data_IF_456332703152
#
_entry.id   IF_456332703152
#
_cell.length_a   1.000
_cell.length_b   1.000
_cell.length_c   1.000
_cell.angle_alpha   90.00
_cell.angle_beta   90.00
_cell.angle_gamma   90.00
#
_symmetry.space_group_name_H-M   'P 1'
#
loop_
_entity.id
_entity.type
_entity.pdbx_description
1 polymer ?
#
# COMPACT_ATOMS: atom_id res chain seq x y z
N UNK A 1 14.42 10.93 -2.93
CA UNK A 1 14.26 9.62 -3.01
C UNK A 1 12.84 9.34 -3.81
N UNK A 2 13.28 8.41 -5.07
CA UNK A 2 12.36 8.07 -6.07
C UNK A 2 11.67 6.96 -5.38
N UNK A 3 10.62 6.62 -5.53
CA UNK A 3 9.95 5.72 -5.26
C UNK A 3 9.05 5.33 -6.38
N UNK A 4 8.35 4.09 -6.76
CA UNK A 4 7.57 3.33 -7.74
C UNK A 4 7.31 2.35 -7.00
N UNK A 5 5.80 2.16 -8.26
CA UNK A 5 4.62 1.44 -8.09
C UNK A 5 5.47 -0.12 -8.56
N UNK A 6 5.17 -1.12 -8.44
CA UNK A 6 5.14 -2.83 -9.03
C UNK A 6 3.70 -3.20 -8.92
N UNK A 7 3.18 -3.36 -9.94
CA UNK A 7 1.88 -4.24 -9.97
C UNK A 7 1.91 -5.69 -10.23
N UNK A 8 1.91 -6.50 -9.43
CA UNK A 8 1.39 -7.84 -9.47
C UNK A 8 0.65 -9.45 -9.08
N UNK A 9 0.29 -9.64 -10.36
CA UNK A 9 -0.58 -11.15 -10.51
C UNK A 9 -0.29 -12.62 -9.31
N UNK A 10 -0.97 -12.73 -8.74
CA UNK A 10 -0.86 -13.79 -8.69
C UNK A 10 -1.70 -15.14 -8.90
N UNK A 11 -1.40 -16.71 -8.81
CA UNK A 11 -1.62 -17.85 -9.43
C UNK A 11 -3.61 -18.10 -9.77
N UNK A 12 -4.02 -16.93 -8.91
CA UNK A 12 -5.59 -16.73 -8.66
C UNK A 12 -6.03 -16.02 -9.69
N UNK A 13 -5.41 -15.27 -10.26
CA UNK A 13 -5.79 -13.85 -10.72
C UNK A 13 -5.60 -12.74 -10.14
N UNK A 14 -5.88 -12.36 -9.06
CA UNK A 14 -5.91 -11.25 -8.67
C UNK A 14 -4.27 -10.26 -8.37
N UNK A 15 -4.91 -9.60 -8.18
CA UNK A 15 -3.74 -8.45 -8.51
C UNK A 15 -3.28 -7.56 -7.04
N UNK A 16 -2.20 -7.46 -6.98
CA UNK A 16 -1.94 -6.19 -5.49
C UNK A 16 -0.55 -5.53 -6.09
N UNK A 17 0.07 -3.96 -5.43
CA UNK A 17 0.69 -3.35 -5.81
C UNK A 17 1.73 -3.20 -4.61
N UNK A 18 2.72 -2.89 -4.84
CA UNK A 18 3.46 -2.56 -3.86
C UNK A 18 4.42 -1.06 -4.16
N UNK A 19 4.43 -0.21 -3.38
CA UNK A 19 5.63 0.63 -3.38
C UNK A 19 6.75 1.10 -2.99
N UNK A 20 7.86 0.95 -3.82
CA UNK A 20 9.31 0.63 -3.41
C UNK A 20 10.09 1.90 -3.53
N UNK A 21 11.39 1.20 -2.84
CA UNK A 21 12.54 2.56 -3.20
C UNK A 21 12.88 2.09 -4.30
N UNK A 22 14.18 2.89 -4.68
CA UNK A 22 15.21 2.74 -5.52
C UNK A 22 15.97 1.60 -5.64
N UNK A 23 16.47 1.26 -4.28
CA UNK A 23 16.83 0.38 -3.54
C UNK A 23 16.06 -1.03 -3.46
N UNK A 24 14.98 -1.22 -3.86
CA UNK A 24 14.02 -2.16 -3.88
C UNK A 24 13.22 -2.64 -2.51
N UNK A 25 13.51 -1.51 -1.96
CA UNK A 25 13.11 -1.86 -0.44
C UNK A 25 11.56 -1.19 -0.82
N UNK A 26 10.57 -2.22 0.21
CA UNK A 26 9.29 -2.33 0.09
C UNK A 26 8.64 -1.21 1.09
N UNK A 27 8.10 -0.16 0.27
CA UNK A 27 7.36 0.80 1.88
C UNK A 27 6.37 0.44 1.95
N UNK A 28 5.54 0.02 1.27
CA UNK A 28 3.49 -0.30 1.13
C UNK A 28 3.39 -1.09 0.30
N UNK A 29 2.62 -2.24 0.57
CA UNK A 29 2.26 -3.05 0.07
C UNK A 29 0.58 -3.05 0.13
N UNK A 30 -0.22 -3.34 -0.64
CA UNK A 30 -1.79 -3.09 -0.98
C UNK A 30 -2.40 -4.47 -0.82
N UNK A 31 -3.85 -4.38 -0.34
CA UNK A 31 -4.47 -5.84 -0.70
C UNK A 31 -4.76 -6.21 -1.74
N UNK A 32 -5.22 -7.26 -2.10
CA UNK A 32 -5.60 -7.93 -3.37
C UNK A 32 -6.80 -7.62 -3.46
N UNK A 33 -6.83 -7.67 -5.27
CA UNK A 33 -7.77 -6.32 -6.16
C UNK A 33 -8.31 -7.90 -6.92
N UNK A 34 -9.39 -7.92 -7.12
CA UNK A 34 -9.82 -8.81 -8.29
C UNK A 34 -9.44 -8.40 -9.67
N UNK A 35 -9.39 -7.52 -9.85
CA UNK A 35 -9.18 -6.78 -11.43
C UNK A 35 -7.78 -6.10 -11.32
N UNK A 36 -7.23 -5.49 -12.52
CA UNK A 36 -6.27 -4.51 -12.90
C UNK A 36 -6.32 -2.82 -12.70
N UNK A 37 -8.07 -2.98 -13.02
CA UNK A 37 -8.81 -1.74 -13.15
C UNK A 37 -8.56 -1.08 -11.16
N UNK A 38 -9.05 -2.13 -10.54
CA UNK A 38 -9.61 -1.82 -8.62
C UNK A 38 -7.50 -1.73 -8.65
N UNK A 39 -6.96 -2.58 -9.19
CA UNK A 39 -5.54 -1.73 -8.30
C UNK A 39 -5.16 -0.70 -9.00
N UNK A 40 -5.50 -0.46 -10.06
CA UNK A 40 -5.36 0.77 -10.62
C UNK A 40 -5.60 2.15 -9.73
N UNK A 41 -6.78 1.83 -9.57
CA UNK A 41 -7.54 3.11 -8.97
C UNK A 41 -6.65 3.02 -7.42
N UNK A 42 -6.50 1.71 -6.82
CA UNK A 42 -5.91 1.25 -5.25
C UNK A 42 -4.48 2.61 -5.52
N UNK A 43 -3.98 2.51 -6.64
CA UNK A 43 -2.22 2.73 -6.60
C UNK A 43 -2.29 4.53 -6.97
N UNK A 44 -3.59 4.74 -7.72
CA UNK A 44 -3.98 6.44 -7.52
C UNK A 44 -4.59 6.67 -6.31
N UNK A 45 -5.24 6.14 -5.20
CA UNK A 45 -5.71 6.18 -3.81
C UNK A 45 -4.13 6.83 -2.96
N UNK A 46 -3.62 5.43 -3.06
CA UNK A 46 -2.00 5.87 -2.68
C UNK A 46 -1.49 7.28 -2.88
N UNK A 47 -1.04 7.66 -4.31
CA UNK A 47 -0.99 8.90 -4.38
C UNK A 47 -1.70 9.87 -3.50
N UNK A 48 -3.01 9.76 -3.79
CA UNK A 48 -3.58 11.17 -3.33
C UNK A 48 -3.45 11.64 -1.86
N UNK A 49 -3.38 10.22 -1.31
CA UNK A 49 -3.54 9.91 0.60
C UNK A 49 -2.49 10.27 1.08
N UNK A 50 -1.11 9.72 0.27
CA UNK A 50 0.50 9.60 0.62
C UNK A 50 0.80 10.79 1.38
N UNK A 51 -0.19 12.29 0.64
CA UNK A 51 0.98 13.19 1.12
C UNK A 51 -0.04 14.20 2.19
N UNK A 52 -1.05 13.38 2.93
CA UNK A 52 -2.10 13.68 3.88
C UNK A 52 -1.80 13.26 4.73
N UNK A 53 -0.73 13.52 5.86
CA UNK A 53 -0.41 12.74 7.40
C UNK A 53 -1.40 12.49 8.04
N UNK A 54 -2.64 12.60 8.27
CA UNK A 54 -3.76 12.45 8.80
C UNK A 54 -3.63 11.07 8.48
N UNK A 55 -3.44 10.94 7.14
CA UNK A 55 -4.16 8.83 6.44
C UNK A 55 -3.43 8.21 6.79
N UNK A 56 -2.12 8.44 7.74
CA UNK A 56 -1.59 7.45 8.16
C UNK A 56 -1.84 6.86 9.77
N UNK A 57 -1.94 5.27 9.97
CA UNK A 57 -2.44 5.30 11.04
C UNK A 57 -0.79 3.94 11.76
N UNK A 58 -0.17 4.86 13.07
CA UNK A 58 0.93 3.84 13.24
C UNK A 58 0.53 2.68 14.09
N UNK A 59 0.74 1.63 13.92
CA UNK A 59 -0.21 0.46 14.86
C UNK A 59 1.35 -0.26 15.65
N UNK A 60 1.00 -1.03 16.22
CA UNK A 60 1.80 -2.10 16.73
C UNK A 60 1.57 -3.43 17.02
N UNK A 61 2.67 -4.30 16.29
CA UNK A 61 2.06 -5.68 15.89
C UNK A 61 2.35 -6.44 17.14
N UNK A 62 1.72 -7.62 17.64
CA UNK A 62 1.18 -8.42 18.37
C UNK A 62 2.97 -8.40 19.55
N UNK A 63 4.28 -8.71 18.64
CA UNK A 63 5.03 -8.93 18.82
C UNK A 63 6.36 -7.84 18.88
N UNK A 64 5.42 -6.16 19.41
CA UNK A 64 5.93 -5.26 19.38
C UNK A 64 6.70 -4.62 18.26
N UNK A 65 6.89 -5.38 17.17
CA UNK A 65 7.13 -3.99 15.71
C UNK A 65 6.20 -3.84 15.78
N UNK A 66 6.41 -1.97 15.35
CA UNK A 66 6.04 -1.01 14.62
C UNK A 66 5.52 -0.93 13.35
N UNK A 67 4.79 -0.86 12.55
CA UNK A 67 4.24 -0.69 11.72
C UNK A 67 3.47 0.48 11.03
N UNK A 68 2.73 0.92 9.45
CA UNK A 68 1.61 1.86 9.77
C UNK A 68 0.97 1.46 8.33
N UNK A 69 -0.41 1.72 8.30
CA UNK A 69 -1.02 1.85 7.32
C UNK A 69 -1.65 2.90 6.88
N UNK A 70 -1.88 3.16 5.22
CA UNK A 70 -1.97 4.59 4.89
C UNK A 70 -3.98 4.24 4.66
N UNK A 71 -4.56 4.82 4.73
CA UNK A 71 -6.12 5.17 4.51
C UNK A 71 -6.63 5.83 3.78
N UNK A 72 -7.77 6.05 2.89
CA UNK A 72 -8.57 6.54 1.87
C UNK A 72 -9.30 7.16 2.96
N UNK A 73 -10.10 8.58 1.92
CA UNK A 73 -11.07 9.61 2.93
C UNK A 73 -12.15 8.49 3.73
N UNK A 74 -12.06 7.49 3.04
CA UNK A 74 -13.86 6.93 3.44
C UNK A 74 -12.61 5.59 4.76
N UNK A 75 -12.22 6.07 5.21
CA UNK A 75 -10.72 5.25 6.17
C UNK A 75 -10.98 3.60 5.55
N UNK A 76 -10.89 3.45 4.72
CA UNK A 76 -10.27 2.12 3.95
C UNK A 76 -9.02 2.08 4.08
N UNK A 77 -8.35 0.82 4.14
CA UNK A 77 -7.19 0.68 3.67
C UNK A 77 -6.40 0.58 2.55
N UNK A 78 -6.02 1.48 2.30
CA UNK A 78 -5.37 1.02 0.46
C UNK A 78 -3.73 0.49 0.76
N UNK A 79 -3.26 0.84 2.02
CA UNK A 79 -1.82 -0.06 1.86
C UNK A 79 -1.42 -0.43 3.71
N UNK A 80 -0.88 -1.21 3.77
CA UNK A 80 0.52 -1.34 5.24
C UNK A 80 1.67 -1.74 4.58
N UNK A 81 2.18 -0.92 5.61
CA UNK A 81 3.94 -0.82 5.45
C UNK A 81 4.19 -2.68 6.49
N UNK A 82 5.86 -2.99 5.62
CA UNK A 82 6.01 -3.87 6.13
C UNK A 82 6.64 -3.31 7.40
N UNK A 83 7.10 -4.85 8.55
CA UNK A 83 7.12 -4.27 9.53
C UNK A 83 8.66 -4.40 10.50
#
# INVERSE_FOLDING_TARGET
MAVRFELHKNDKGQFHFSLKTDDGATVLSSEQYESKASAENGMASVKKNSVLPERFEKLTASDGRAYFTLKAANHQIVGTSPM
#
